data_IF_013222745691
#
_entry.id   IF_013222745691
#
_cell.length_a   1.000
_cell.length_b   1.000
_cell.length_c   1.000
_cell.angle_alpha   90.00
_cell.angle_beta   90.00
_cell.angle_gamma   90.00
#
_symmetry.space_group_name_H-M   'P 1'
#
loop_
_entity.id
_entity.type
_entity.pdbx_description
1 polymer ?
#
# COMPACT_ATOMS: atom_id res chain seq x y z
N UNK A 1 -0.37 -28.95 17.98
CA UNK A 1 -2.38 -28.59 18.02
C UNK A 1 -2.29 -27.22 18.71
N UNK A 2 -1.35 -26.46 17.92
CA UNK A 2 -1.65 -24.62 18.14
C UNK A 2 -2.26 -24.01 16.44
N UNK A 3 -2.68 -25.20 15.77
CA UNK A 3 -3.09 -24.56 13.92
C UNK A 3 -4.63 -24.08 14.11
N UNK A 4 -5.16 -24.80 14.97
CA UNK A 4 -6.51 -24.63 14.55
C UNK A 4 -7.23 -23.66 15.44
N UNK A 5 -6.85 -23.15 16.70
CA UNK A 5 -7.53 -21.89 17.77
C UNK A 5 -6.87 -20.95 17.24
N UNK A 6 -5.51 -20.27 16.53
CA UNK A 6 -4.99 -19.69 16.57
C UNK A 6 -5.90 -18.85 14.82
N UNK A 7 -6.48 -19.99 13.98
CA UNK A 7 -7.31 -19.72 13.08
C UNK A 7 -8.91 -19.15 13.48
N UNK A 8 -9.30 -19.79 14.23
CA UNK A 8 -10.44 -19.46 15.00
C UNK A 8 -10.31 -17.96 15.72
N UNK A 9 -9.60 -17.65 16.50
CA UNK A 9 -9.28 -16.18 16.61
C UNK A 9 -9.00 -15.06 15.47
N UNK A 10 -8.33 -15.32 14.49
CA UNK A 10 -8.32 -14.62 13.33
C UNK A 10 -9.66 -14.26 12.46
N UNK A 11 -10.56 -15.71 12.48
CA UNK A 11 -11.78 -15.00 11.60
C UNK A 11 -13.01 -14.13 12.18
N UNK A 12 -12.78 -13.64 13.69
CA UNK A 12 -13.53 -12.92 14.51
C UNK A 12 -12.70 -11.37 14.45
N UNK A 13 -11.40 -11.56 14.40
CA UNK A 13 -10.27 -10.43 15.02
C UNK A 13 -10.55 -8.61 13.64
N UNK A 14 -11.21 -8.04 14.36
CA UNK A 14 -11.20 -6.97 13.19
C UNK A 14 -10.34 -5.85 13.25
N UNK A 15 -9.32 -5.85 12.26
CA UNK A 15 -8.74 -5.08 11.88
C UNK A 15 -9.07 -3.68 11.36
N UNK A 16 -8.44 -2.54 10.98
CA UNK A 16 -8.17 -1.25 10.61
C UNK A 16 -7.12 -1.30 9.18
N UNK A 17 -7.69 -0.23 8.91
CA UNK A 17 -6.81 -0.17 7.13
C UNK A 17 -5.17 -0.13 7.36
N UNK A 18 -4.98 0.61 8.43
CA UNK A 18 -3.51 0.77 8.96
C UNK A 18 -2.64 -0.95 9.32
N UNK A 19 -3.10 -1.41 9.65
CA UNK A 19 -2.88 -3.09 10.10
C UNK A 19 -2.97 -3.63 9.06
N UNK A 20 -4.47 -3.74 8.02
CA UNK A 20 -4.25 -4.51 6.34
C UNK A 20 -3.26 -3.99 5.66
N UNK A 21 -2.39 -3.00 5.44
CA UNK A 21 -1.96 -2.41 5.01
C UNK A 21 -0.55 -2.71 5.37
N UNK A 22 -0.06 -2.80 6.19
CA UNK A 22 1.38 -2.87 7.16
C UNK A 22 2.48 -4.54 6.57
N UNK A 23 1.04 -5.20 6.48
CA UNK A 23 1.29 -6.78 6.13
C UNK A 23 2.48 -6.59 4.37
N UNK A 24 1.68 -5.98 3.98
CA UNK A 24 2.53 -5.78 2.32
C UNK A 24 3.34 -4.23 2.35
N UNK A 25 3.58 -3.72 3.60
CA UNK A 25 4.03 -2.03 2.90
C UNK A 25 3.39 -1.18 1.90
N UNK A 26 2.38 -1.15 1.77
CA UNK A 26 1.47 -0.44 0.85
C UNK A 26 0.46 0.65 1.37
N UNK A 27 0.41 1.81 0.50
CA UNK A 27 -0.39 3.16 1.07
C UNK A 27 -1.89 2.58 1.37
N UNK A 28 -2.30 3.29 2.31
CA UNK A 28 -3.78 3.38 2.44
C UNK A 28 -4.67 3.43 1.28
N UNK A 29 -4.04 4.45 0.50
CA UNK A 29 -4.56 4.71 -0.56
C UNK A 29 -4.81 3.68 -2.23
N UNK A 30 -3.68 3.06 -2.19
CA UNK A 30 -3.64 1.67 -2.76
C UNK A 30 -4.77 0.66 -2.45
N UNK A 31 -4.61 0.48 -1.08
CA UNK A 31 -5.57 -0.99 -0.27
C UNK A 31 -7.03 -0.01 -0.93
N UNK A 32 -7.48 1.00 -0.50
CA UNK A 32 -8.82 1.29 -0.98
C UNK A 32 -9.09 1.22 -2.21
N UNK A 33 -8.05 1.42 -3.19
CA UNK A 33 -8.43 1.33 -4.83
C UNK A 33 -8.24 -0.03 -5.21
N UNK A 34 -7.99 -0.91 -4.71
CA UNK A 34 -7.81 -2.55 -4.90
C UNK A 34 -9.05 -3.14 -4.20
N UNK A 35 -9.69 -2.55 -3.35
CA UNK A 35 -11.02 -2.80 -2.65
C UNK A 35 -12.32 -2.44 -3.30
N UNK A 36 -12.08 -1.24 -3.83
CA UNK A 36 -12.85 -0.32 -5.17
C UNK A 36 -13.00 -1.23 -6.11
N UNK A 37 -11.44 -1.65 -6.59
CA UNK A 37 -11.53 -2.73 -8.10
C UNK A 37 -11.53 -4.34 -7.74
N UNK A 38 -12.33 -4.57 -6.47
CA UNK A 38 -12.78 -5.51 -6.20
C UNK A 38 -12.06 -7.19 -5.95
N UNK A 39 -10.43 -6.19 -6.14
CA UNK A 39 -9.26 -7.75 -5.76
C UNK A 39 -8.62 -7.59 -4.35
N UNK A 40 -8.94 -6.74 -3.28
CA UNK A 40 -8.96 -6.91 -2.09
C UNK A 40 -10.12 -7.20 -1.50
N UNK A 41 -10.41 -7.92 -0.60
CA UNK A 41 -11.40 -7.40 0.06
C UNK A 41 -12.49 -6.82 0.73
N UNK A 42 -13.41 -6.97 0.54
CA UNK A 42 -14.44 -5.91 1.06
C UNK A 42 -14.37 -6.09 2.45
N UNK A 43 -14.97 -4.49 3.22
CA UNK A 43 -14.76 -4.58 4.19
C UNK A 43 -15.79 -5.22 4.63
N UNK A 44 -15.69 -5.73 6.44
CA UNK A 44 -17.24 -6.03 7.30
C UNK A 44 -17.72 -4.79 7.62
N UNK A 45 -17.13 -3.94 7.70
CA UNK A 45 -18.05 -3.01 8.55
C UNK A 45 -17.60 -1.81 7.72
N UNK A 46 -17.90 -0.81 7.54
CA UNK A 46 -17.92 0.73 6.22
C UNK A 46 -18.64 1.97 7.05
N UNK A 47 -18.18 2.68 7.76
CA UNK A 47 -18.60 4.03 8.52
C UNK A 47 -17.67 4.90 8.49
N UNK A 48 -17.78 6.60 8.15
CA UNK A 48 -16.58 7.14 8.27
C UNK A 48 -15.88 6.97 9.37
N UNK A 49 -14.66 7.05 8.68
CA UNK A 49 -13.25 7.04 9.94
C UNK A 49 -13.48 5.41 11.49
N UNK A 50 -14.48 4.31 10.57
CA UNK A 50 -14.19 2.95 11.19
C UNK A 50 -14.55 2.04 10.11
N UNK A 51 -13.72 1.63 9.27
CA UNK A 51 -13.64 0.58 8.03
C UNK A 51 -12.87 -0.44 8.62
N UNK A 52 -13.53 -1.77 9.02
CA UNK A 52 -13.00 -2.84 9.91
C UNK A 52 -13.01 -3.90 8.16
N UNK A 53 -12.09 -4.77 8.46
CA UNK A 53 -12.20 -6.03 7.88
C UNK A 53 -11.54 -7.06 8.76
N UNK A 54 -11.81 -8.67 8.54
CA UNK A 54 -11.69 -9.80 8.86
C UNK A 54 -10.22 -10.02 8.86
N UNK A 55 -9.36 -10.11 9.84
CA UNK A 55 -7.89 -10.28 10.11
C UNK A 55 -7.43 -11.79 8.85
N UNK A 56 -8.66 -12.18 8.73
CA UNK A 56 -8.38 -13.66 8.02
C UNK A 56 -8.51 -13.29 6.45
N UNK A 57 -9.19 -12.66 6.00
CA UNK A 57 -9.53 -12.30 4.69
C UNK A 57 -8.49 -11.27 4.46
N UNK A 58 -7.38 -10.50 4.80
CA UNK A 58 -6.67 -9.60 4.18
C UNK A 58 -5.61 -10.72 4.60
N UNK A 59 -4.85 -11.99 5.55
CA UNK A 59 -4.00 -12.65 5.20
C UNK A 59 -4.24 -13.41 4.32
N UNK A 60 -5.31 -13.71 4.12
CA UNK A 60 -5.72 -14.58 2.95
C UNK A 60 -5.09 -14.21 1.51
N UNK A 61 -5.76 -12.65 1.37
CA UNK A 61 -5.03 -11.91 0.41
C UNK A 61 -3.61 -11.92 -0.15
N UNK A 62 -3.21 -11.27 0.98
CA UNK A 62 -1.27 -11.18 1.01
C UNK A 62 -0.99 -12.45 0.79
N UNK A 63 -1.28 -13.46 0.93
CA UNK A 63 -0.79 -14.91 0.84
C UNK A 63 -0.94 -15.50 -0.46
N UNK A 64 -1.84 -14.90 -0.91
CA UNK A 64 -2.61 -15.31 -2.82
C UNK A 64 -1.81 -13.72 -3.59
N UNK A 65 -1.59 -12.87 -2.72
CA UNK A 65 -0.61 -12.05 -3.55
C UNK A 65 0.51 -12.11 -3.97
N UNK A 66 0.93 -12.85 -2.69
CA UNK A 66 2.63 -13.06 -2.92
C UNK A 66 2.93 -14.38 -3.50
N UNK A 67 1.96 -15.38 -3.64
CA UNK A 67 1.97 -16.49 -4.47
C UNK A 67 1.91 -15.86 -5.83
N UNK A 68 1.28 -15.13 -6.16
CA UNK A 68 0.96 -14.73 -8.05
C UNK A 68 2.85 -14.25 -8.45
N UNK A 69 2.69 -15.53 -9.79
CA UNK A 69 4.03 -14.85 -10.19
C UNK A 69 4.04 -13.24 -10.40
N UNK A 70 5.36 -13.05 -10.64
CA UNK A 70 5.68 -11.68 -10.97
C UNK A 70 5.23 -11.16 -12.55
N UNK A 71 4.32 -10.10 -12.91
CA UNK A 71 3.73 -10.07 -14.02
C UNK A 71 4.48 -8.85 -14.87
N UNK A 72 4.99 -9.03 -14.59
CA UNK A 72 6.57 -7.43 -14.61
C UNK A 72 6.02 -6.08 -13.80
N UNK A 73 4.55 -5.93 -13.24
CA UNK A 73 4.11 -5.09 -12.98
C UNK A 73 4.75 -3.85 -11.80
N UNK A 74 5.41 -4.88 -11.00
CA UNK A 74 6.56 -4.37 -9.89
C UNK A 74 7.33 -3.52 -10.79
N UNK A 75 8.19 -4.25 -11.72
CA UNK A 75 9.58 -3.53 -12.41
C UNK A 75 8.93 -2.04 -13.12
N UNK A 76 7.34 -2.37 -14.01
CA UNK A 76 6.40 -1.18 -14.29
C UNK A 76 6.41 0.08 -13.53
N UNK A 77 6.30 -0.37 -12.11
CA UNK A 77 6.05 0.66 -10.92
C UNK A 77 7.17 1.01 -10.33
N UNK A 78 8.65 0.26 -10.78
CA UNK A 78 9.26 1.18 -10.07
C UNK A 78 10.25 1.70 -10.76
N UNK A 79 10.44 1.41 -12.43
CA UNK A 79 10.46 2.71 -13.61
C UNK A 79 10.18 3.89 -13.21
N UNK A 80 8.25 3.72 -13.44
CA UNK A 80 7.58 4.89 -12.86
C UNK A 80 7.98 5.84 -12.03
N UNK A 81 8.85 5.28 -10.52
CA UNK A 81 9.04 5.90 -9.02
C UNK A 81 10.22 6.54 -9.68
N UNK A 82 11.54 5.66 -10.04
CA UNK A 82 12.71 5.92 -10.76
C UNK A 82 12.44 7.38 -11.56
N UNK A 83 11.47 7.70 -12.49
CA UNK A 83 11.49 8.53 -13.01
C UNK A 83 10.71 9.79 -12.44
N UNK A 84 9.81 9.74 -11.56
CA UNK A 84 9.38 10.61 -10.84
C UNK A 84 10.11 10.82 -10.36
N UNK A 85 11.03 10.54 -9.16
CA UNK A 85 12.22 10.58 -8.44
C UNK A 85 13.25 11.72 -8.86
N UNK A 86 14.02 11.17 -10.49
CA UNK A 86 14.55 11.87 -10.91
C UNK A 86 13.54 13.14 -11.23
N UNK A 87 13.03 13.09 -11.93
CA UNK A 87 12.47 14.57 -12.40
C UNK A 87 12.50 15.95 -11.21
N UNK A 88 12.12 15.00 -9.94
CA UNK A 88 12.06 15.91 -8.33
C UNK A 88 13.71 16.61 -8.13
N UNK A 89 14.07 15.70 -8.50
CA UNK A 89 16.04 15.91 -8.11
C UNK A 89 16.56 17.03 -9.23
N UNK A 90 16.23 16.75 -10.42
CA UNK A 90 16.41 18.36 -11.63
C UNK A 90 15.96 19.01 -11.46
N UNK A 91 14.51 19.21 -10.71
CA UNK A 91 13.84 20.26 -10.14
C UNK A 91 14.37 21.06 -9.12
N UNK A 92 15.16 19.79 -8.09
CA UNK A 92 15.90 20.73 -6.57
C UNK A 92 16.78 21.48 -7.23
N UNK A 93 17.66 20.61 -8.40
CA UNK A 93 18.71 21.32 -8.77
C UNK A 93 18.71 22.84 -9.40
N UNK A 94 17.64 22.88 -10.45
CA UNK A 94 17.19 24.26 -11.15
C UNK A 94 16.74 25.12 -9.62
N UNK A 95 16.18 24.71 -8.98
CA UNK A 95 16.13 25.57 -8.00
C UNK A 95 17.12 26.13 -7.14
N UNK A 96 18.36 25.17 -6.44
CA UNK A 96 19.01 25.35 -6.38
C UNK A 96 20.21 26.79 -7.53
N UNK A 97 20.69 26.71 -8.08
CA UNK A 97 21.30 27.38 -8.83
C UNK A 97 20.33 28.53 -9.07
N UNK A 98 19.23 28.89 -9.40
CA UNK A 98 18.32 30.19 -9.13
C UNK A 98 18.42 30.95 -8.25
N UNK A 99 18.13 30.26 -6.84
CA UNK A 99 18.67 31.13 -5.17
C UNK A 99 20.33 31.68 -5.27
N UNK A 100 21.15 30.82 -5.75
CA UNK A 100 22.49 31.16 -5.79
C UNK A 100 22.32 32.43 -6.68
N UNK A 101 22.12 32.09 -7.93
CA UNK A 101 21.73 33.64 -8.92
C UNK A 101 21.32 35.13 -8.21
N UNK A 102 19.90 34.87 -7.45
CA UNK A 102 19.34 36.10 -6.58
C UNK A 102 19.88 36.78 -5.43
N UNK A 103 21.03 35.28 -4.78
CA UNK A 103 22.12 36.18 -3.81
C UNK A 103 22.83 37.00 -3.94
N UNK A 104 23.57 36.85 -5.49
CA UNK A 104 24.49 37.48 -5.59
C UNK A 104 24.58 39.00 -6.67
N UNK A 105 23.58 39.12 -6.83
CA UNK A 105 22.74 40.39 -7.34
C UNK A 105 22.82 41.47 -6.50
#
# INVERSE_FOLDING_TARGET
MITKALIDHADIALIDVTTAVSFGDMSESWWYAEVAAGRAPAPVVRRPRCTRWRLFDVLQFWKSFAAAPDDGSAERVAAHARRASNAASVKRAAGREQGAAHAAG
#
